data_IF_441594100520
#
_entry.id   IF_441594100520
#
_cell.length_a   1.000
_cell.length_b   1.000
_cell.length_c   1.000
_cell.angle_alpha   90.00
_cell.angle_beta   90.00
_cell.angle_gamma   90.00
#
_symmetry.space_group_name_H-M   'P 1'
#
loop_
_entity.id
_entity.type
_entity.pdbx_description
1 polymer ?
#
# COMPACT_ATOMS: atom_id res chain seq x y z
N UNK A 1 -12.46 36.51 -5.64
CA UNK A 1 -11.10 35.82 -6.55
C UNK A 1 -10.17 35.14 -5.09
N UNK A 2 -9.57 35.98 -4.36
CA UNK A 2 -8.64 35.60 -3.36
C UNK A 2 -8.74 34.65 -2.51
N UNK A 3 -10.02 33.97 -2.38
CA UNK A 3 -10.27 32.80 -1.49
C UNK A 3 -10.04 31.52 -2.41
N UNK A 4 -10.40 31.32 -3.51
CA UNK A 4 -10.42 30.25 -4.60
C UNK A 4 -9.28 29.77 -4.60
N UNK A 5 -8.20 30.40 -4.63
CA UNK A 5 -6.81 30.36 -4.81
C UNK A 5 -6.10 29.50 -3.51
N UNK A 6 -6.54 30.25 -2.65
CA UNK A 6 -6.04 29.63 -0.88
C UNK A 6 -6.64 28.25 -1.21
N UNK A 7 -8.13 28.14 -1.66
CA UNK A 7 -8.38 26.25 -1.08
C UNK A 7 -8.15 25.61 -2.15
N UNK A 8 -7.60 26.16 -3.66
CA UNK A 8 -6.76 25.39 -4.26
C UNK A 8 -5.20 25.09 -3.57
N UNK A 9 -4.64 26.02 -2.77
CA UNK A 9 -3.49 25.89 -2.09
C UNK A 9 -3.49 24.77 -0.98
N UNK A 10 -4.30 24.86 -0.42
CA UNK A 10 -4.59 23.57 1.02
C UNK A 10 -5.06 22.10 -0.30
N UNK A 11 -5.72 21.98 -0.50
CA UNK A 11 -6.36 21.15 -1.52
C UNK A 11 -4.94 20.30 -2.16
N UNK A 12 -3.93 20.78 -2.88
CA UNK A 12 -2.56 20.76 -3.14
C UNK A 12 -1.31 19.86 -2.16
N UNK A 13 -1.64 20.88 -1.22
CA UNK A 13 -1.25 20.36 0.49
C UNK A 13 -1.07 18.83 0.74
N UNK A 14 -2.53 18.77 1.00
CA UNK A 14 -3.30 17.31 1.70
C UNK A 14 -2.80 16.16 0.61
N UNK A 15 -3.10 16.49 -0.38
CA UNK A 15 -2.42 15.71 -1.53
C UNK A 15 -0.47 15.42 -1.65
N UNK A 16 -0.36 16.04 -1.37
CA UNK A 16 1.42 15.72 -1.06
C UNK A 16 1.74 15.54 -0.14
N UNK A 17 1.34 15.36 1.16
CA UNK A 17 1.53 15.16 2.40
C UNK A 17 0.95 14.18 2.55
N UNK A 18 -0.40 13.46 2.08
CA UNK A 18 -0.72 11.71 2.55
C UNK A 18 0.21 11.03 1.82
N UNK A 19 1.20 10.24 2.07
CA UNK A 19 1.92 9.05 1.68
C UNK A 19 1.04 8.14 1.13
N UNK A 20 1.14 8.28 -0.31
CA UNK A 20 -0.09 6.96 -1.04
C UNK A 20 0.89 5.94 -0.96
N UNK A 21 1.07 5.30 0.44
CA UNK A 21 2.30 4.18 0.31
C UNK A 21 1.97 3.16 1.81
N UNK A 22 1.21 3.42 2.93
CA UNK A 22 0.49 2.74 3.58
C UNK A 22 -0.05 2.03 3.09
N UNK A 23 -0.90 1.99 2.92
CA UNK A 23 -2.85 1.26 2.58
C UNK A 23 -2.47 0.03 1.58
N UNK A 24 -1.04 -0.26 1.24
CA UNK A 24 -0.88 -1.56 0.11
C UNK A 24 -0.04 -2.24 0.41
N UNK A 25 0.79 -2.05 1.88
CA UNK A 25 1.71 -3.22 2.15
C UNK A 25 1.04 -4.37 3.14
N UNK A 26 0.96 -5.54 2.47
CA UNK A 26 0.20 -6.59 2.74
C UNK A 26 1.15 -7.25 4.02
N UNK A 27 2.34 -7.02 3.79
CA UNK A 27 3.40 -7.66 4.46
C UNK A 27 4.44 -7.22 4.59
N UNK A 28 5.27 -6.54 5.37
CA UNK A 28 6.83 -6.75 5.89
C UNK A 28 8.31 -7.58 5.88
N UNK A 29 7.35 -8.82 6.12
CA UNK A 29 8.01 -10.13 6.20
C UNK A 29 6.75 -10.91 6.26
N UNK A 30 7.80 -12.66 5.51
CA UNK A 30 6.93 -13.40 4.92
C UNK A 30 5.89 -13.77 6.15
N UNK A 31 6.54 -13.53 7.59
CA UNK A 31 5.70 -13.59 8.57
C UNK A 31 4.17 -13.35 8.35
N UNK A 32 3.97 -11.78 7.99
CA UNK A 32 2.51 -11.27 7.85
C UNK A 32 1.89 -11.94 7.10
N UNK A 33 2.25 -12.35 6.14
CA UNK A 33 1.56 -13.14 5.28
C UNK A 33 0.86 -14.32 5.94
N UNK A 34 0.93 -14.85 6.98
CA UNK A 34 0.93 -16.42 7.56
C UNK A 34 -0.93 -15.82 7.81
N UNK A 35 -0.80 -14.63 7.67
CA UNK A 35 -2.81 -13.74 7.86
C UNK A 35 -3.58 -14.02 7.19
N UNK A 36 -2.57 -14.54 5.87
CA UNK A 36 -3.59 -13.82 4.33
C UNK A 36 -3.50 -15.59 3.77
N UNK A 37 -2.59 -16.34 4.11
CA UNK A 37 -2.01 -17.26 3.54
C UNK A 37 -1.87 -18.67 4.57
N UNK A 38 -2.23 -19.61 4.30
CA UNK A 38 -2.04 -20.78 5.43
C UNK A 38 -0.38 -21.42 4.92
N UNK A 39 0.26 -21.36 3.49
CA UNK A 39 1.17 -21.60 3.15
C UNK A 39 2.31 -19.75 2.08
N UNK A 40 2.60 -19.22 3.11
CA UNK A 40 3.26 -18.14 2.45
C UNK A 40 4.49 -18.54 1.61
N UNK A 41 4.57 -18.10 0.18
CA UNK A 41 6.43 -18.45 -0.34
C UNK A 41 6.85 -16.76 -0.12
N UNK A 42 6.39 -15.95 -0.34
CA UNK A 42 7.34 -14.73 -0.33
C UNK A 42 6.62 -13.12 -0.10
N UNK A 43 7.22 -12.65 0.73
CA UNK A 43 6.65 -11.06 0.29
C UNK A 43 7.59 -10.28 -0.14
N UNK A 44 6.99 -9.51 -1.54
CA UNK A 44 7.89 -9.04 -2.45
C UNK A 44 7.07 -7.89 -2.44
N UNK A 45 7.95 -6.38 -2.44
CA UNK A 45 7.29 -5.49 -3.02
C UNK A 45 6.00 -4.63 -1.81
N UNK A 46 5.50 -5.57 -0.87
CA UNK A 46 4.90 -5.17 0.09
C UNK A 46 3.35 -6.34 -0.41
N UNK A 47 3.78 -7.18 -1.18
CA UNK A 47 2.94 -8.17 -1.46
C UNK A 47 3.06 -9.62 -1.28
N UNK A 48 2.13 -10.10 -0.79
CA UNK A 48 2.02 -12.02 0.09
C UNK A 48 1.99 -12.59 -1.60
N UNK A 49 3.05 -13.22 -1.36
CA UNK A 49 3.07 -14.52 -2.50
C UNK A 49 3.05 -15.63 -1.76
N UNK A 50 1.45 -16.71 -2.25
CA UNK A 50 1.25 -17.85 -1.54
C UNK A 50 1.43 -18.94 -2.64
N UNK A 51 1.55 -20.45 -1.74
CA UNK A 51 1.80 -21.62 -2.36
C UNK A 51 -0.22 -22.33 -2.61
N UNK A 52 -0.61 -23.21 -3.50
CA UNK A 52 0.35 -23.65 -5.03
C UNK A 52 0.15 -21.98 -5.44
N UNK A 53 1.18 -21.63 -6.13
CA UNK A 53 1.19 -20.24 -7.70
C UNK A 53 0.71 -20.82 -8.70
N UNK A 54 -0.26 -20.43 -9.39
CA UNK A 54 -1.07 -20.76 -10.27
C UNK A 54 0.03 -21.40 -11.39
N UNK A 55 1.19 -20.78 -11.58
CA UNK A 55 2.21 -21.47 -12.31
C UNK A 55 2.72 -22.55 -12.57
N UNK A 56 2.33 -23.52 -12.47
CA UNK A 56 2.90 -24.79 -12.92
C UNK A 56 2.71 -25.51 -13.82
#
# INVERSE_FOLDING_TARGET
>A
MKFIIVLILISVLIATTVPVSEAQRQCQTVQDCYKYCMTPKRCTYGTCYCYPSPFK
#
